data_IF_264788744508
#
_entry.id   IF_264788744508
#
_cell.length_a   1.000
_cell.length_b   1.000
_cell.length_c   1.000
_cell.angle_alpha   90.00
_cell.angle_beta   90.00
_cell.angle_gamma   90.00
#
_symmetry.space_group_name_H-M   'P 1'
#
loop_
_entity.id
_entity.type
_entity.pdbx_description
1 polymer ?
#
# COMPACT_ATOMS: atom_id res chain seq x y z
N UNK A 1 -4.64 -8.26 -3.70
CA UNK A 1 -5.01 -8.97 -4.61
C UNK A 1 -4.34 -9.05 -5.78
N UNK A 2 -4.91 -7.66 -6.92
CA UNK A 2 -4.69 -7.08 -8.01
C UNK A 2 -3.05 -6.96 -8.10
N UNK A 3 -2.59 -6.71 -7.36
CA UNK A 3 -0.88 -6.28 -7.37
C UNK A 3 -0.50 -7.90 -8.02
N UNK A 4 -0.97 -9.31 -7.62
CA UNK A 4 -0.56 -10.08 -7.76
C UNK A 4 -0.54 -10.78 -8.72
N UNK A 5 -1.64 -10.56 -9.09
CA UNK A 5 -2.40 -11.06 -10.24
C UNK A 5 -1.66 -10.31 -12.07
N UNK A 6 -0.93 -8.84 -11.57
CA UNK A 6 -0.75 -7.56 -12.33
C UNK A 6 0.78 -8.58 -12.52
N UNK A 7 1.71 -8.76 -11.23
CA UNK A 7 2.89 -9.51 -11.44
C UNK A 7 2.92 -10.46 -12.57
N UNK A 8 1.85 -11.51 -12.13
CA UNK A 8 1.68 -12.75 -13.06
C UNK A 8 1.36 -12.37 -14.47
N UNK A 9 0.67 -11.70 -15.02
CA UNK A 9 0.51 -11.28 -16.07
C UNK A 9 1.95 -9.94 -16.62
N UNK A 10 2.84 -9.72 -15.86
CA UNK A 10 3.98 -9.21 -16.57
C UNK A 10 5.19 -9.92 -16.66
N UNK A 11 5.22 -11.10 -15.61
CA UNK A 11 6.16 -12.20 -15.52
C UNK A 11 6.02 -13.18 -16.75
N UNK A 12 4.59 -13.38 -16.94
CA UNK A 12 3.94 -14.00 -18.31
C UNK A 12 4.61 -12.86 -20.10
N UNK A 13 4.12 -11.67 -19.75
CA UNK A 13 4.52 -10.76 -20.69
C UNK A 13 6.56 -11.05 -21.59
N UNK A 14 6.70 -11.45 -19.70
CA UNK A 14 8.16 -11.33 -20.32
C UNK A 14 8.80 -12.31 -20.68
N UNK A 15 8.52 -13.29 -20.20
CA UNK A 15 8.49 -14.97 -20.69
C UNK A 15 9.59 -15.00 -19.07
N UNK A 16 9.33 -14.71 -18.19
CA UNK A 16 10.12 -14.85 -17.16
C UNK A 16 9.63 -15.96 -16.49
N UNK A 17 9.81 -16.71 -15.30
CA UNK A 17 9.84 -17.75 -14.34
C UNK A 17 8.97 -18.67 -14.60
N UNK A 18 9.58 -19.36 -15.89
CA UNK A 18 8.93 -20.30 -16.46
C UNK A 18 7.58 -20.57 -17.19
N UNK A 19 7.58 -19.44 -17.55
CA UNK A 19 6.81 -19.00 -18.76
C UNK A 19 7.30 -19.34 -20.53
N UNK A 20 8.33 -20.06 -20.69
CA UNK A 20 8.93 -20.36 -21.87
C UNK A 20 7.99 -20.38 -22.57
N UNK A 21 6.70 -21.28 -22.52
CA UNK A 21 6.43 -22.37 -23.76
C UNK A 21 4.73 -21.87 -23.76
N UNK A 22 4.90 -19.97 -23.22
CA UNK A 22 3.70 -19.45 -23.71
C UNK A 22 3.95 -18.78 -25.09
N UNK A 23 2.58 -18.66 -25.44
CA UNK A 23 2.99 -18.34 -27.49
C UNK A 23 2.53 -16.85 -27.24
N UNK A 24 2.99 -16.02 -28.68
CA UNK A 24 3.72 -14.54 -28.71
C UNK A 24 2.04 -14.09 -28.53
N UNK A 25 0.57 -14.56 -28.97
CA UNK A 25 -0.53 -14.18 -28.95
C UNK A 25 -0.98 -13.60 -27.52
N UNK A 26 -0.87 -14.67 -26.53
CA UNK A 26 -1.24 -14.49 -25.02
C UNK A 26 -0.29 -13.70 -24.46
N UNK A 27 0.63 -13.68 -24.95
CA UNK A 27 1.96 -12.36 -24.26
C UNK A 27 1.45 -11.32 -24.65
N UNK A 28 1.30 -10.94 -25.99
CA UNK A 28 0.90 -9.47 -26.25
C UNK A 28 -0.50 -9.20 -25.44
N UNK A 29 -1.46 -10.21 -24.86
CA UNK A 29 -2.91 -9.64 -24.36
C UNK A 29 -2.37 -9.80 -22.77
N UNK A 30 -1.44 -10.39 -22.00
CA UNK A 30 -1.06 -10.32 -20.94
C UNK A 30 -0.34 -8.55 -20.60
N UNK A 31 0.53 -8.63 -21.83
CA UNK A 31 1.32 -6.81 -22.11
C UNK A 31 0.22 -5.75 -21.69
N UNK A 32 -0.54 -6.07 -22.72
CA UNK A 32 -1.80 -4.54 -22.93
C UNK A 32 -2.87 -4.99 -21.53
N UNK A 33 -3.18 -5.85 -20.72
CA UNK A 33 -3.63 -6.53 -19.58
C UNK A 33 -3.13 -5.61 -18.08
N UNK A 34 -1.90 -5.58 -18.43
CA UNK A 34 -0.70 -4.92 -17.52
C UNK A 34 -1.03 -3.97 -17.39
N UNK A 35 -0.91 -3.09 -18.74
CA UNK A 35 -0.82 -1.92 -18.83
C UNK A 35 -2.03 -1.07 -18.26
N UNK A 36 -3.10 -1.73 -18.65
CA UNK A 36 -4.84 -1.57 -18.47
C UNK A 36 -4.31 -1.44 -17.07
N UNK A 37 -4.06 -2.47 -16.11
CA UNK A 37 -3.52 -2.53 -14.54
C UNK A 37 -3.23 -1.37 -13.92
N UNK A 38 -2.14 -1.35 -14.68
CA UNK A 38 -1.21 0.30 -14.24
C UNK A 38 -2.16 1.46 -14.46
N UNK A 39 -2.51 1.52 -15.46
CA UNK A 39 -3.52 2.96 -15.66
C UNK A 39 -4.81 3.07 -14.62
N UNK A 40 -5.24 1.83 -14.35
CA UNK A 40 -6.25 1.80 -13.47
C UNK A 40 -5.27 2.38 -11.85
N UNK A 41 -4.43 1.53 -11.69
CA UNK A 41 -3.90 1.89 -10.62
C UNK A 41 -3.71 3.58 -10.49
N UNK A 42 -2.87 3.98 -11.36
CA UNK A 42 -2.93 5.69 -11.67
C UNK A 42 -3.93 6.30 -11.23
N UNK A 43 -4.83 6.37 -12.08
CA UNK A 43 -6.03 6.78 -12.08
C UNK A 43 -6.96 6.90 -10.85
N UNK A 44 -6.90 6.02 -9.62
CA UNK A 44 -7.54 5.05 -8.21
C UNK A 44 -6.16 5.99 -7.18
N UNK A 45 -5.28 6.39 -7.11
CA UNK A 45 -4.32 6.99 -6.76
C UNK A 45 -4.97 8.21 -6.24
N UNK A 46 -5.44 8.33 -4.41
CA UNK A 46 -6.32 9.18 -3.77
C UNK A 46 -5.36 10.51 -3.67
N UNK A 47 -6.08 11.24 -3.39
CA UNK A 47 -6.03 12.85 -3.68
C UNK A 47 -6.02 13.69 -2.24
N UNK A 48 -5.46 14.85 -1.95
CA UNK A 48 -6.21 15.65 -0.90
C UNK A 48 -5.63 16.79 -1.73
N UNK A 49 -6.47 18.14 -2.09
CA UNK A 49 -5.96 18.75 -2.52
C UNK A 49 -5.21 18.65 -4.15
N UNK A 50 -4.31 19.26 -4.23
CA UNK A 50 -3.20 19.36 -5.24
C UNK A 50 -2.13 17.92 -5.33
N UNK A 51 -1.84 16.79 -3.98
CA UNK A 51 -1.43 16.16 -3.58
C UNK A 51 -1.65 14.83 -3.45
N UNK A 52 -1.21 14.07 -4.59
CA UNK A 52 -1.28 12.64 -4.44
C UNK A 52 -0.97 11.64 -3.17
N UNK A 53 -1.61 10.65 -2.98
CA UNK A 53 -1.64 10.12 -1.76
C UNK A 53 -1.34 8.51 -1.95
N UNK A 54 -1.98 8.12 -1.33
CA UNK A 54 -2.06 6.38 -1.35
C UNK A 54 -3.14 5.90 -2.07
N UNK A 55 -3.41 4.78 -1.97
CA UNK A 55 -4.69 4.16 -2.31
C UNK A 55 -5.55 3.26 -1.27
N UNK A 56 -7.16 3.07 -1.19
CA UNK A 56 -7.58 2.55 -0.24
C UNK A 56 -7.63 1.01 -0.95
N UNK A 57 -7.48 0.16 0.31
CA UNK A 57 -7.37 -1.56 -0.11
C UNK A 57 -8.35 -2.18 -1.26
N UNK A 58 -9.47 -1.46 -0.89
CA UNK A 58 -10.95 -1.48 -2.66
C UNK A 58 -10.88 -0.42 -2.93
N UNK A 59 -11.50 -0.01 -4.34
CA UNK A 59 -11.85 0.78 -4.95
C UNK A 59 -13.02 0.14 -5.61
N UNK A 60 -14.31 1.04 -5.94
CA UNK A 60 -15.26 1.27 -6.98
C UNK A 60 -14.84 0.64 -8.31
N UNK A 61 -15.30 -0.14 -8.75
CA UNK A 61 -14.70 -0.95 -9.79
C UNK A 61 -14.99 0.31 -11.33
N UNK A 62 -16.14 1.12 -11.05
CA UNK A 62 -16.66 2.00 -12.51
C UNK A 62 -16.38 3.53 -12.36
N UNK A 63 -16.12 3.77 -11.22
CA UNK A 63 -15.57 5.01 -10.82
C UNK A 63 -14.34 5.44 -10.27
N UNK A 64 -13.85 4.01 -9.70
CA UNK A 64 -12.06 4.15 -8.86
C UNK A 64 -11.84 4.93 -8.08
N UNK A 65 -13.26 5.20 -7.03
CA UNK A 65 -13.32 5.94 -6.06
C UNK A 65 -13.35 4.63 -4.71
N UNK A 66 -12.48 5.14 -3.83
CA UNK A 66 -12.10 4.61 -2.37
C UNK A 66 -13.60 4.02 -1.97
N UNK A 67 -13.69 2.46 -1.81
CA UNK A 67 -15.02 1.63 -1.11
C UNK A 67 -14.29 1.26 0.55
N UNK A 68 -15.69 0.91 0.91
CA UNK A 68 -15.69 0.00 2.52
C UNK A 68 -15.77 -1.35 1.56
N UNK A 69 -15.08 -1.88 2.36
CA UNK A 69 -15.33 -3.82 1.76
C UNK A 69 -16.33 -4.18 3.25
N UNK A 70 -15.55 -4.91 4.49
CA UNK A 70 -16.39 -5.12 5.70
C UNK A 70 -17.21 -4.38 6.41
N UNK A 71 -17.53 -4.45 7.22
CA UNK A 71 -18.12 -3.57 8.14
C UNK A 71 -16.57 -2.71 9.05
N UNK A 72 -15.44 -3.52 9.58
CA UNK A 72 -14.31 -3.29 9.95
C UNK A 72 -13.42 -2.28 8.89
N UNK A 73 -13.89 -2.41 7.79
CA UNK A 73 -12.67 -2.14 6.56
C UNK A 73 -13.52 -0.59 5.66
N UNK A 74 -13.71 0.68 6.51
CA UNK A 74 -14.43 1.69 5.93
C UNK A 74 -12.97 1.82 4.37
N UNK A 75 -14.25 2.88 3.82
CA UNK A 75 -13.03 3.27 2.74
C UNK A 75 -12.24 4.59 3.10
N UNK A 76 -10.88 4.10 3.22
CA UNK A 76 -9.71 4.77 4.01
C UNK A 76 -8.26 4.70 3.18
N UNK A 77 -7.38 5.75 3.54
CA UNK A 77 -6.36 5.01 2.74
C UNK A 77 -5.55 3.74 3.25
N UNK A 78 -5.03 3.06 2.94
CA UNK A 78 -4.43 1.64 2.84
C UNK A 78 -3.10 1.84 3.38
N UNK A 79 -2.45 1.98 4.21
CA UNK A 79 -1.10 1.95 4.47
C UNK A 79 -0.43 0.67 4.53
N UNK A 80 -0.92 -0.78 4.70
CA UNK A 80 -0.43 -1.97 3.90
C UNK A 80 -0.46 -2.74 2.64
N UNK A 81 -1.86 -1.96 2.15
CA UNK A 81 -2.15 -2.44 0.79
C UNK A 81 -0.99 -1.48 -0.37
N UNK A 82 -1.04 -0.17 0.11
CA UNK A 82 -0.43 0.55 -0.99
C UNK A 82 1.37 0.54 -0.89
N UNK A 83 1.56 -0.10 -0.13
CA UNK A 83 3.31 -0.81 -0.18
C UNK A 83 3.35 -1.62 -1.65
N UNK A 84 1.93 -2.63 -1.66
CA UNK A 84 2.62 -3.59 -2.64
C UNK A 84 2.22 -2.61 -3.91
N UNK A 85 1.31 -1.94 -4.12
CA UNK A 85 1.11 -1.00 -5.22
C UNK A 85 2.62 -0.14 -5.74
N UNK A 86 3.19 0.13 -4.81
CA UNK A 86 4.35 1.19 -4.97
C UNK A 86 5.27 -0.08 -5.51
N UNK A 87 5.57 -1.06 -4.68
CA UNK A 87 6.74 -1.92 -5.42
C UNK A 87 6.49 -2.35 -6.71
N UNK A 88 4.79 -2.90 -7.05
CA UNK A 88 4.40 -3.02 -8.63
C UNK A 88 5.01 -1.81 -9.46
N UNK A 89 4.89 -1.19 -9.15
CA UNK A 89 5.30 0.19 -9.70
C UNK A 89 6.60 0.17 -9.80
N UNK A 90 7.33 0.57 -9.02
CA UNK A 90 8.81 0.35 -8.81
C UNK A 90 9.47 -0.81 -9.55
N UNK A 91 8.64 -1.74 -9.72
CA UNK A 91 9.27 -2.79 -10.46
C UNK A 91 9.19 -2.56 -12.36
N UNK A 92 8.84 -1.60 -12.55
CA UNK A 92 8.57 -1.78 -14.17
C UNK A 92 9.55 -0.82 -14.96
N UNK A 93 10.18 -1.09 -16.07
CA UNK A 93 11.24 -0.86 -16.66
C UNK A 93 10.54 0.28 -17.26
N UNK A 94 11.29 1.03 -18.07
CA UNK A 94 11.64 2.48 -18.14
C UNK A 94 10.44 2.91 -18.15
N UNK A 95 10.20 3.39 -16.34
CA UNK A 95 8.63 3.73 -16.04
C UNK A 95 8.56 4.82 -16.82
N UNK A 96 7.04 5.58 -17.06
CA UNK A 96 6.82 6.95 -17.74
C UNK A 96 6.48 7.92 -16.49
N UNK A 97 6.53 9.57 -16.98
CA UNK A 97 6.73 10.47 -15.46
C UNK A 97 5.53 9.95 -15.03
N UNK A 98 4.31 9.92 -15.32
CA UNK A 98 3.13 9.56 -14.53
C UNK A 98 3.08 8.66 -13.52
N UNK A 99 3.86 7.47 -14.02
CA UNK A 99 4.39 6.19 -13.07
C UNK A 99 5.70 6.60 -11.79
N UNK A 100 6.71 7.41 -12.34
CA UNK A 100 7.58 8.20 -11.77
C UNK A 100 6.55 8.79 -10.66
N UNK A 101 6.28 9.98 -11.33
CA UNK A 101 5.55 10.78 -9.99
C UNK A 101 4.39 10.07 -8.90
N UNK A 102 3.84 8.60 -9.18
CA UNK A 102 2.78 8.64 -8.64
C UNK A 102 3.77 7.90 -7.50
N UNK A 103 4.96 6.92 -7.83
CA UNK A 103 5.62 6.17 -6.78
C UNK A 103 6.30 7.22 -5.89
N UNK A 104 6.33 8.46 -6.63
CA UNK A 104 7.43 9.46 -5.46
C UNK A 104 6.54 10.10 -4.49
N UNK A 105 5.05 10.51 -4.94
CA UNK A 105 4.00 10.98 -4.03
C UNK A 105 3.86 10.16 -2.99
N UNK A 106 3.74 8.67 -3.18
CA UNK A 106 3.13 7.45 -2.17
C UNK A 106 4.85 7.67 -1.34
N UNK A 107 5.77 7.20 -1.70
CA UNK A 107 7.07 7.30 -0.88
C UNK A 107 7.33 8.72 -0.05
N UNK A 108 7.03 9.78 -0.52
CA UNK A 108 6.95 10.76 0.38
C UNK A 108 5.61 10.84 1.29
N UNK A 109 4.59 10.41 1.03
CA UNK A 109 3.30 10.40 1.74
C UNK A 109 3.84 9.47 3.38
N UNK A 110 4.51 7.84 2.94
CA UNK A 110 4.67 7.38 3.95
C UNK A 110 5.72 7.66 4.99
N UNK A 111 6.72 8.64 3.83
CA UNK A 111 7.92 9.41 5.06
C UNK A 111 7.35 10.67 6.17
N UNK A 112 6.01 10.89 5.65
CA UNK A 112 5.37 12.10 6.48
C UNK A 112 4.78 11.17 7.32
N UNK A 113 3.87 10.52 7.14
CA UNK A 113 2.96 9.45 8.07
C UNK A 113 3.17 8.67 9.40
N UNK A 114 4.81 8.85 9.66
CA UNK A 114 5.04 7.60 10.38
C UNK A 114 4.38 7.69 11.75
N UNK A 115 4.38 6.81 12.14
CA UNK A 115 3.86 6.60 13.74
C UNK A 115 5.03 5.68 14.55
N UNK A 116 5.46 6.89 15.15
CA UNK A 116 6.89 6.53 16.53
C UNK A 116 6.21 6.04 18.29
N UNK A 117 7.22 6.30 18.96
CA UNK A 117 6.74 5.91 20.00
C UNK A 117 5.95 4.74 20.38
N UNK A 118 5.56 4.36 19.46
CA UNK A 118 5.03 2.40 20.10
C UNK A 118 6.11 0.83 20.29
N UNK A 119 6.10 0.32 21.08
CA UNK A 119 6.05 -1.49 21.20
C UNK A 119 5.36 -2.49 20.59
N UNK A 120 5.60 -3.24 19.59
CA UNK A 120 4.72 -4.14 19.82
C UNK A 120 5.30 -5.35 21.10
N UNK A 121 4.16 -5.76 21.41
CA UNK A 121 4.34 -6.72 22.86
C UNK A 121 3.05 -8.00 23.09
N UNK A 122 3.55 -8.95 23.55
CA UNK A 122 2.33 -9.45 24.22
C UNK A 122 1.71 -9.73 25.17
N UNK A 123 -0.07 -9.42 25.24
CA UNK A 123 -0.12 -9.50 26.75
C UNK A 123 -1.26 -10.61 27.03
N UNK A 124 -1.19 -11.78 27.55
CA UNK A 124 -2.08 -12.95 27.36
C UNK A 124 -2.35 -13.25 26.27
N UNK A 125 -0.82 -13.50 25.24
CA UNK A 125 -0.67 -14.10 23.97
C UNK A 125 -1.28 -13.30 22.92
N UNK A 126 -1.94 -12.12 23.16
CA UNK A 126 -2.97 -11.37 22.22
C UNK A 126 -1.65 -10.46 21.84
N UNK A 127 -1.59 -9.60 20.45
CA UNK A 127 -0.95 -8.87 20.56
C UNK A 127 -0.94 -6.83 20.83
N UNK A 128 -0.37 -6.77 21.14
CA UNK A 128 -0.53 -5.39 21.50
C UNK A 128 0.42 -4.17 21.59
N UNK A 129 0.18 -3.02 21.09
CA UNK A 129 1.16 -1.71 20.77
C UNK A 129 0.80 -0.87 21.97
N UNK A 130 2.10 -0.83 23.05
CA UNK A 130 1.94 -0.38 23.75
C UNK A 130 3.06 1.55 23.66
N UNK A 131 2.55 2.21 24.55
CA UNK A 131 3.31 3.72 24.37
C UNK A 131 4.30 3.31 24.86
N UNK A 132 5.59 3.70 23.90
CA UNK A 132 7.38 3.46 24.19
C UNK A 132 7.80 4.30 23.66
N UNK A 133 7.78 5.77 24.26
CA UNK A 133 9.23 6.64 23.16
C UNK A 133 10.25 6.51 23.10
N UNK A 134 11.04 5.42 23.87
CA UNK A 134 12.50 4.94 23.63
C UNK A 134 12.35 4.12 22.62
N UNK A 135 10.97 3.46 21.74
CA UNK A 135 11.36 2.74 20.50
C UNK A 135 11.66 2.71 19.55
N UNK A 136 12.83 2.88 18.93
CA UNK A 136 13.49 2.44 17.17
C UNK A 136 12.57 2.40 16.54
N UNK A 137 11.09 1.65 16.73
CA UNK A 137 10.15 1.13 15.85
C UNK A 137 9.43 2.08 15.25
N UNK A 138 9.09 1.96 13.97
CA UNK A 138 7.91 2.69 13.41
C UNK A 138 7.22 2.14 12.53
N UNK A 139 6.08 2.58 13.08
CA UNK A 139 4.56 1.86 12.67
C UNK A 139 3.64 2.88 11.15
N UNK A 140 3.31 2.24 10.51
CA UNK A 140 1.93 3.07 10.07
C UNK A 140 0.69 2.44 10.27
N UNK A 141 -0.48 3.04 10.41
CA UNK A 141 -2.00 2.17 10.16
C UNK A 141 -1.95 1.62 9.17
N UNK A 142 -2.79 0.67 9.47
CA UNK A 142 -3.30 -0.11 8.09
C UNK A 142 -5.12 0.72 7.14
N UNK A 143 -5.57 2.01 8.52
CA UNK A 143 -6.53 2.70 7.52
C UNK A 143 -6.26 4.14 8.04
N UNK A 144 -5.90 5.06 7.16
CA UNK A 144 -6.20 6.05 7.51
C UNK A 144 -7.16 6.75 6.99
N UNK A 145 -7.99 8.39 7.63
CA UNK A 145 -8.57 9.03 6.96
C UNK A 145 -8.24 9.63 5.51
N UNK A 146 -9.68 9.76 4.56
CA UNK A 146 -9.51 9.48 2.96
C UNK A 146 -9.01 11.71 3.31
N UNK A 147 -10.03 12.61 4.40
CA UNK A 147 -9.75 13.77 4.33
C UNK A 147 -9.02 14.27 5.73
N UNK A 148 -8.83 13.68 6.66
CA UNK A 148 -7.67 14.16 7.48
C UNK A 148 -6.23 13.35 7.41
N UNK A 149 -5.90 12.44 6.89
CA UNK A 149 -4.97 11.54 6.47
C UNK A 149 -4.40 10.91 8.03
N UNK A 150 -5.28 10.75 8.74
CA UNK A 150 -5.23 10.75 10.55
C UNK A 150 -5.02 9.14 10.32
N UNK A 151 -4.43 8.69 11.13
CA UNK A 151 -4.81 6.83 11.52
C UNK A 151 -5.87 6.46 11.88
N UNK A 152 -7.16 5.80 11.73
CA UNK A 152 -8.23 5.39 11.97
C UNK A 152 -8.51 3.86 12.20
N UNK A 153 -8.88 3.38 13.47
CA UNK A 153 -9.02 2.40 13.86
C UNK A 153 -10.42 1.44 14.02
N UNK A 154 -10.89 1.48 12.86
CA UNK A 154 -12.58 0.97 13.05
C UNK A 154 -12.63 -0.38 13.50
N UNK A 155 -13.55 -0.48 14.21
CA UNK A 155 -13.98 -1.66 15.73
C UNK A 155 -14.99 -2.40 15.11
N UNK A 156 -14.99 -3.70 15.61
CA UNK A 156 -15.93 -4.68 15.58
C UNK A 156 -17.43 -4.42 16.06
N UNK A 157 -17.33 -3.38 16.63
CA UNK A 157 -18.77 -2.57 17.35
C UNK A 157 -18.95 -1.59 16.19
N UNK A 158 -18.59 -1.49 15.29
CA UNK A 158 -18.95 0.10 14.33
C UNK A 158 -18.31 1.05 14.57
N UNK A 159 -18.04 1.23 15.80
CA UNK A 159 -16.67 2.46 15.84
C UNK A 159 -15.74 2.73 15.26
N UNK A 160 -15.34 4.12 14.87
CA UNK A 160 -14.39 4.27 13.86
C UNK A 160 -13.17 4.97 15.06
N UNK A 161 -12.10 3.94 15.84
CA UNK A 161 -11.49 4.96 17.12
C UNK A 161 -10.05 5.86 16.29
N UNK A 162 -10.53 7.08 17.13
CA UNK A 162 -8.66 7.73 16.69
C UNK A 162 -7.57 7.33 17.40
N UNK A 163 -7.62 6.40 18.26
CA UNK A 163 -6.81 5.78 18.70
C UNK A 163 -6.23 4.68 19.20
N UNK A 164 -5.47 3.47 18.59
CA UNK A 164 -4.78 2.35 19.03
C UNK A 164 -5.75 1.82 20.68
N UNK A 165 -5.35 2.67 21.33
CA UNK A 165 -5.36 2.55 22.64
C UNK A 165 -7.02 2.15 23.26
N UNK A 166 -7.73 2.96 22.70
CA UNK A 166 -9.31 3.49 22.71
C UNK A 166 -10.11 2.18 22.15
N UNK A 167 -9.20 1.81 20.69
CA UNK A 167 -10.10 0.82 20.11
C UNK A 167 -9.78 -0.62 21.09
N UNK A 168 -8.50 -0.67 21.78
CA UNK A 168 -8.28 -1.95 22.22
C UNK A 168 -8.30 -1.85 23.25
N UNK A 169 -9.01 -0.98 24.40
CA UNK A 169 -9.35 -0.92 25.79
C UNK A 169 -10.92 -1.23 25.30
N UNK A 170 -11.97 -1.07 24.25
CA UNK A 170 -13.56 -1.69 23.69
C UNK A 170 -13.45 -2.70 22.95
N UNK A 171 -12.14 -3.26 22.45
CA UNK A 171 -12.88 -4.15 21.22
C UNK A 171 -11.53 -5.18 21.18
N UNK A 172 -12.06 -6.67 21.40
CA UNK A 172 -11.50 -8.02 21.32
C UNK A 172 -10.65 -7.21 20.01
N UNK A 173 -9.02 -8.06 20.30
CA UNK A 173 -8.13 -7.45 19.22
C UNK A 173 -7.87 -8.79 18.55
N UNK A 174 -7.48 -8.95 17.30
CA UNK A 174 -7.45 -10.42 16.46
C UNK A 174 -6.90 -9.82 15.18
N UNK A 175 -6.77 -8.14 14.59
CA UNK A 175 -6.54 -7.92 13.66
C UNK A 175 -5.63 -6.94 13.23
N UNK A 176 -4.56 -6.94 12.56
CA UNK A 176 -3.30 -5.89 12.40
C UNK A 176 -3.57 -4.70 12.28
N UNK A 177 -3.79 -3.62 13.27
CA UNK A 177 -4.36 -2.22 12.45
C UNK A 177 -3.19 -1.48 12.35
N UNK A 178 -1.80 -1.93 12.88
CA UNK A 178 -0.31 -1.30 12.97
C UNK A 178 0.44 -2.26 11.91
N UNK A 179 1.41 -2.20 11.18
CA UNK A 179 2.35 -2.51 9.87
C UNK A 179 3.85 -1.45 10.13
N UNK A 180 4.83 -2.48 9.95
CA UNK A 180 6.31 -1.95 9.87
C UNK A 180 6.34 -2.21 8.12
N UNK A 181 5.38 -2.57 7.23
CA UNK A 181 5.90 -3.34 5.53
C UNK A 181 6.65 -1.83 4.99
N UNK A 182 6.12 -1.03 5.22
CA UNK A 182 6.51 0.76 4.34
C UNK A 182 8.01 0.96 4.94
N UNK A 183 8.40 0.25 5.87
CA UNK A 183 9.99 0.28 6.39
C UNK A 183 11.09 0.10 5.25
N UNK A 184 11.13 -1.27 4.49
CA UNK A 184 12.09 -1.39 3.97
C UNK A 184 11.87 -0.92 2.33
N UNK A 185 10.57 -0.23 2.07
CA UNK A 185 9.90 0.69 1.07
C UNK A 185 11.31 1.80 1.14
N UNK A 186 10.94 2.46 1.94
CA UNK A 186 11.48 4.08 2.27
C UNK A 186 13.22 3.92 2.58
N UNK A 187 13.55 2.64 3.13
CA UNK A 187 14.96 2.98 3.50
C UNK A 187 15.47 1.79 1.57
N UNK A 188 15.94 0.57 1.60
CA UNK A 188 16.48 0.52 0.70
C UNK A 188 15.99 0.32 -0.56
N UNK A 189 14.05 0.36 -0.62
CA UNK A 189 13.48 0.30 -2.26
C UNK A 189 13.46 1.66 -2.47
N UNK A 190 13.73 2.48 -2.26
CA UNK A 190 13.60 3.97 -2.31
C UNK A 190 14.95 4.21 -3.62
N UNK A 191 16.23 3.88 -2.21
CA UNK A 191 17.43 4.03 -3.09
C UNK A 191 17.53 3.35 -4.43
N UNK A 192 17.22 1.99 -3.70
CA UNK A 192 17.26 0.65 -5.65
C UNK A 192 16.71 1.48 -6.69
N UNK A 193 15.31 1.86 -5.96
CA UNK A 193 15.02 2.57 -7.29
C UNK A 193 15.24 3.36 -8.38
N UNK A 194 16.00 4.79 -7.12
CA UNK A 194 16.05 5.34 -7.64
C UNK A 194 17.42 5.24 -8.86
N UNK A 195 18.12 4.31 -7.80
CA UNK A 195 19.51 3.59 -9.04
C UNK A 195 19.39 3.10 -10.33
N UNK A 196 18.28 2.57 -10.49
CA UNK A 196 17.73 2.25 -11.42
C UNK A 196 17.04 3.35 -12.78
N UNK A 197 16.84 4.47 -12.37
CA UNK A 197 16.17 5.63 -13.27
C UNK A 197 17.72 6.11 -13.90
N UNK A 198 18.59 6.00 -13.04
CA UNK A 198 19.55 6.43 -13.56
C UNK A 198 20.42 6.42 -14.88
N UNK A 199 21.03 7.21 -15.86
CA UNK A 199 21.27 6.77 -17.58
C UNK A 199 22.66 5.38 -17.36
N UNK A 200 22.29 4.14 -18.22
CA UNK A 200 23.18 2.80 -17.80
C UNK A 200 24.53 3.89 -18.28
N UNK A 201 25.82 3.60 -18.02
CA UNK A 201 26.85 4.96 -18.13
C UNK A 201 27.52 3.47 -18.91
#
# INVERSE_FOLDING_TARGET
AMVHVLSVLDLVSKREEDFDLVDESMRQECRAAFQRGVNCILQAQCSQGSARTLWCAQHDALTLSPSRARAMEPASLSGSESVGILKLLMAIDDPTQPIITSIQDGLKWFSEHQIRGLRRTKIDGQDWYVNDPQSDQIYWARFYDLHTQEPIYPGRDGVIYRSYQELASKNRLGYDYLTTKPKGLLASGQKSWAKRLEPKR
#
